data_IF_920803923940
#
_entry.id   IF_920803923940
#
_cell.length_a   1.000
_cell.length_b   1.000
_cell.length_c   1.000
_cell.angle_alpha   90.00
_cell.angle_beta   90.00
_cell.angle_gamma   90.00
#
_symmetry.space_group_name_H-M   'P 1'
#
loop_
_entity.id
_entity.type
_entity.pdbx_description
1 polymer ?
#
# COMPACT_ATOMS: atom_id res chain seq x y z
N UNK A 1 -6.63 19.51 15.48
CA UNK A 1 -6.86 19.15 13.83
C UNK A 1 -7.14 17.72 13.90
N UNK A 2 -8.17 17.67 13.30
CA UNK A 2 -8.65 15.73 13.41
C UNK A 2 -8.34 15.13 11.75
N UNK A 3 -7.05 14.54 12.73
CA UNK A 3 -6.11 13.93 12.26
C UNK A 3 -6.85 12.46 11.06
N UNK A 4 -7.09 12.97 10.14
CA UNK A 4 -7.71 11.97 9.53
C UNK A 4 -7.44 10.81 8.93
N UNK A 5 -8.13 9.48 8.60
CA UNK A 5 -7.30 9.09 7.82
C UNK A 5 -7.15 8.76 6.34
N UNK A 6 -5.64 8.76 5.84
CA UNK A 6 -6.33 8.72 4.64
C UNK A 6 -7.15 7.74 3.84
N UNK A 7 -7.37 8.62 2.66
CA UNK A 7 -8.64 7.25 1.96
C UNK A 7 -8.46 6.43 1.52
N UNK A 8 -8.75 5.51 0.88
CA UNK A 8 -8.57 4.14 -0.26
C UNK A 8 -8.20 4.63 -1.43
N UNK A 9 -8.11 5.73 -1.85
CA UNK A 9 -7.48 6.16 -2.97
C UNK A 9 -6.22 6.59 -3.08
N UNK A 10 -5.59 7.88 -1.87
CA UNK A 10 -4.43 7.61 -1.51
C UNK A 10 -3.67 6.90 -1.33
N UNK A 11 -4.07 5.85 -0.56
CA UNK A 11 -3.33 4.25 -0.39
C UNK A 11 -2.93 3.88 -1.60
N UNK A 12 -4.09 3.76 -2.48
CA UNK A 12 -3.68 2.51 -3.84
C UNK A 12 -2.69 4.02 -4.52
N UNK A 13 -2.94 5.10 -4.66
CA UNK A 13 -1.34 6.06 -5.37
C UNK A 13 -0.04 5.90 -4.61
N UNK A 14 -0.24 5.68 -2.98
CA UNK A 14 1.03 5.41 -2.34
C UNK A 14 1.63 4.26 -2.25
N UNK A 15 0.82 3.54 -2.93
CA UNK A 15 1.11 2.05 -3.18
C UNK A 15 1.83 1.84 -4.93
N UNK A 16 1.30 2.18 -5.26
CA UNK A 16 1.70 1.77 -6.48
C UNK A 16 3.17 2.72 -7.00
N UNK A 17 2.83 4.37 -6.66
CA UNK A 17 4.39 4.81 -6.30
C UNK A 17 5.23 4.36 -5.49
N UNK A 18 5.56 3.61 -4.14
CA UNK A 18 6.10 3.01 -3.77
C UNK A 18 6.70 1.41 -4.47
N UNK A 19 6.07 0.31 -4.97
CA UNK A 19 6.34 -0.66 -5.97
C UNK A 19 6.97 0.45 -7.20
N UNK A 20 6.80 1.21 -7.78
CA UNK A 20 7.24 1.97 -9.02
C UNK A 20 8.50 2.25 -8.50
N UNK A 21 9.06 2.94 -7.69
CA UNK A 21 10.12 3.34 -7.22
C UNK A 21 10.94 2.25 -6.47
N UNK A 22 10.53 1.12 -6.29
CA UNK A 22 10.93 -0.33 -5.92
C UNK A 22 11.61 -1.31 -6.97
N UNK A 23 11.64 -0.20 -8.59
CA UNK A 23 11.97 -1.12 -9.85
C UNK A 23 11.04 -1.82 -9.79
N UNK A 24 9.82 -1.51 -9.36
CA UNK A 24 8.20 -2.46 -9.84
C UNK A 24 8.02 -3.85 -9.69
N UNK A 25 9.04 -4.08 -8.31
CA UNK A 25 8.93 -5.20 -7.62
C UNK A 25 9.45 -5.19 -6.03
N UNK A 26 8.29 -5.55 -5.03
CA UNK A 26 8.32 -5.19 -3.74
C UNK A 26 8.00 -6.27 -3.06
N UNK A 27 8.27 -6.61 -1.14
CA UNK A 27 7.45 -7.78 -1.09
C UNK A 27 6.52 -7.17 0.24
N UNK A 28 5.38 -7.54 0.62
CA UNK A 28 4.64 -7.07 1.43
C UNK A 28 4.86 -6.10 2.77
N UNK A 29 5.97 -6.42 3.43
CA UNK A 29 6.46 -5.63 4.37
C UNK A 29 7.41 -4.00 3.79
N UNK A 30 8.25 -4.44 2.33
CA UNK A 30 8.63 -3.33 1.99
C UNK A 30 7.34 -2.07 1.72
N UNK A 31 6.34 -2.34 0.88
CA UNK A 31 5.30 -2.00 0.57
C UNK A 31 4.64 -1.27 1.75
N UNK A 32 4.52 -2.51 2.88
CA UNK A 32 3.36 -1.56 3.51
C UNK A 32 4.29 -0.47 4.28
N UNK A 33 5.78 -0.73 4.42
CA UNK A 33 6.63 0.51 4.95
C UNK A 33 6.91 1.88 4.79
N UNK A 34 6.85 1.45 3.33
CA UNK A 34 7.13 2.74 2.03
C UNK A 34 5.94 3.40 1.89
N UNK A 35 4.42 2.95 2.19
CA UNK A 35 3.43 3.57 1.86
C UNK A 35 3.46 4.43 3.07
N UNK A 36 3.54 3.94 4.66
CA UNK A 36 3.58 4.69 5.54
C UNK A 36 4.67 5.87 5.60
N UNK A 37 5.82 5.88 4.60
CA UNK A 37 6.88 6.36 4.87
C UNK A 37 6.05 7.72 3.95
N UNK A 38 5.72 7.19 3.02
CA UNK A 38 5.22 8.07 1.61
C UNK A 38 4.08 9.11 1.76
N UNK A 39 3.18 8.58 2.57
CA UNK A 39 1.89 9.42 3.31
C UNK A 39 2.56 10.22 4.46
N UNK A 40 3.68 10.02 5.04
CA UNK A 40 3.87 10.33 6.20
C UNK A 40 2.61 10.07 7.13
N UNK A 41 2.48 9.15 8.10
CA UNK A 41 1.70 8.83 8.48
C UNK A 41 1.80 8.67 10.33
N UNK A 42 1.04 9.05 10.46
CA UNK A 42 1.03 9.91 12.10
C UNK A 42 1.48 9.13 13.25
N UNK A 43 2.08 8.78 14.07
CA UNK A 43 2.59 7.84 15.09
C UNK A 43 1.23 7.43 15.68
N UNK A 44 0.53 8.23 15.60
CA UNK A 44 -0.84 8.31 17.01
C UNK A 44 -1.66 7.47 15.96
N UNK A 45 -1.29 7.58 14.30
CA UNK A 45 -2.56 6.47 13.83
C UNK A 45 -1.73 5.17 13.57
N UNK A 46 -0.68 4.78 13.21
CA UNK A 46 -0.13 3.95 13.47
C UNK A 46 -0.11 3.18 14.47
N UNK A 47 -0.51 3.68 15.73
CA UNK A 47 -0.54 2.78 17.19
C UNK A 47 -2.09 2.70 17.17
N UNK A 48 -2.90 2.65 16.16
CA UNK A 48 -4.41 2.33 16.21
C UNK A 48 -4.26 1.15 15.93
N UNK A 49 -4.47 0.12 16.70
CA UNK A 49 -4.81 -1.33 16.55
C UNK A 49 -6.37 -1.50 15.97
N UNK A 50 -6.45 -1.87 15.14
CA UNK A 50 -8.01 -2.75 15.19
C UNK A 50 -8.68 -4.56 15.32
N UNK A 51 -7.43 -5.41 15.09
CA UNK A 51 -7.70 -6.79 16.02
C UNK A 51 -6.66 -7.00 15.71
N UNK A 52 -6.19 -7.70 17.52
CA UNK A 52 -5.03 -8.69 17.43
C UNK A 52 -3.91 -7.86 17.15
N UNK A 53 -3.07 -8.36 16.77
CA UNK A 53 -1.48 -7.53 16.49
C UNK A 53 -1.48 -6.90 14.97
N UNK A 54 -2.83 -6.64 14.65
CA UNK A 54 -2.57 -6.04 12.94
C UNK A 54 -3.19 -4.44 13.75
N UNK A 55 -2.38 -3.77 12.53
CA UNK A 55 -2.91 -2.26 12.68
C UNK A 55 -3.74 -1.89 11.71
N UNK A 56 -4.82 -0.83 11.80
CA UNK A 56 -6.03 -0.53 11.23
C UNK A 56 -5.26 -0.26 9.51
N UNK A 57 -3.83 0.38 9.68
CA UNK A 57 -3.75 0.70 8.26
C UNK A 57 -2.48 -0.72 7.40
N UNK A 58 -2.48 -1.39 8.14
CA UNK A 58 -2.20 -3.03 7.36
C UNK A 58 -3.51 -3.24 7.12
N UNK A 59 -4.45 -3.35 7.30
CA UNK A 59 -5.72 -3.35 7.53
C UNK A 59 -5.99 -2.87 5.59
N UNK A 60 -5.79 -1.65 5.76
CA UNK A 60 -6.31 -1.27 4.58
C UNK A 60 -5.74 -1.29 3.36
N UNK A 61 -4.39 -1.46 3.26
CA UNK A 61 -3.07 -1.68 2.34
C UNK A 61 -3.97 -3.33 1.96
N UNK A 62 -4.04 -4.25 2.93
CA UNK A 62 -4.30 -5.77 2.66
C UNK A 62 -5.44 -5.48 1.68
N UNK A 63 -6.74 -4.80 1.63
CA UNK A 63 -7.53 -4.19 1.08
C UNK A 63 -6.85 -3.25 -0.80
N UNK A 64 -5.93 -2.40 -0.20
CA UNK A 64 -5.51 -2.08 -1.75
C UNK A 64 -5.03 -2.83 -2.80
N UNK A 65 -4.14 -3.79 -1.96
CA UNK A 65 -3.56 -5.13 -2.73
C UNK A 65 -3.96 -5.48 -3.08
N UNK A 66 -4.94 -5.95 -2.43
CA UNK A 66 -6.33 -6.89 -3.02
C UNK A 66 -7.33 -5.95 -4.46
N UNK A 67 -7.70 -4.71 -4.33
CA UNK A 67 -7.79 -4.09 -5.54
C UNK A 67 -6.84 -3.79 -6.72
N UNK A 68 -5.89 -3.26 -6.11
CA UNK A 68 -5.34 -2.97 -7.53
C UNK A 68 -4.82 -4.65 -8.13
N UNK A 69 -4.73 -5.96 -7.48
CA UNK A 69 -4.80 -6.73 -8.25
C UNK A 69 -5.60 -6.75 -8.85
N UNK A 70 -7.16 -6.94 -8.87
CA UNK A 70 -8.28 -6.92 -9.45
C UNK A 70 -8.77 -6.26 -10.39
N UNK A 71 -8.15 -4.84 -10.25
CA UNK A 71 -7.72 -3.93 -10.99
C UNK A 71 -6.94 -4.21 -12.49
N UNK A 72 -5.56 -5.32 -12.35
CA UNK A 72 -4.70 -5.49 -12.98
C UNK A 72 -3.84 -4.31 -12.77
N UNK A 73 -3.58 -3.92 -12.05
CA UNK A 73 -2.58 -3.20 -11.80
C UNK A 73 -1.49 -3.56 -11.21
N UNK A 74 -1.60 -4.55 -10.30
CA UNK A 74 -0.18 -5.11 -9.81
C UNK A 74 -0.74 -7.34 -10.29
N UNK A 75 -0.10 -7.80 -9.97
CA UNK A 75 0.55 -8.86 -10.09
C UNK A 75 1.41 -9.72 -8.72
N UNK A 76 0.92 -10.69 -8.21
CA UNK A 76 1.49 -11.19 -7.04
C UNK A 76 2.36 -12.70 -7.65
N UNK A 77 3.85 -12.44 -7.27
CA UNK A 77 4.85 -13.59 -7.52
C UNK A 77 4.74 -14.72 -6.51
N UNK A 78 5.26 -15.55 -6.49
CA UNK A 78 5.15 -17.04 -5.16
C UNK A 78 5.91 -16.84 -4.50
N UNK A 79 6.80 -15.47 -4.35
CA UNK A 79 7.51 -15.54 -2.90
C UNK A 79 6.79 -14.79 -2.28
N UNK A 80 5.57 -14.23 -2.25
CA UNK A 80 4.71 -13.12 -1.46
C UNK A 80 5.46 -11.46 -1.85
N UNK A 81 6.28 -11.56 -2.92
CA UNK A 81 6.39 -10.27 -3.35
C UNK A 81 5.29 -9.75 -4.71
N UNK A 82 4.88 -8.63 -4.79
CA UNK A 82 3.97 -7.77 -5.72
C UNK A 82 4.07 -7.05 -7.02
N UNK A 83 4.39 -7.60 -7.99
CA UNK A 83 4.91 -6.61 -8.89
C UNK A 83 4.10 -5.63 -9.77
N UNK A 84 4.61 -4.53 -10.27
CA UNK A 84 3.44 -3.28 -10.81
C UNK A 84 3.32 -4.11 -12.45
N UNK A 85 2.17 -3.80 -12.87
CA UNK A 85 1.66 -3.93 -14.56
C UNK A 85 2.12 -2.89 -14.86
N UNK A 86 2.04 -3.11 -16.65
CA UNK A 86 2.37 -1.72 -17.08
C UNK A 86 1.13 -0.76 -16.73
N UNK A 87 0.01 -1.10 -16.80
CA UNK A 87 -1.51 -0.85 -16.61
C UNK A 87 -0.97 -0.07 -14.93
N UNK A 88 -0.86 -0.28 -14.29
CA UNK A 88 -0.02 0.10 -12.99
C UNK A 88 0.81 1.34 -13.04
N UNK A 89 1.45 0.99 -13.90
CA UNK A 89 2.71 1.50 -14.04
C UNK A 89 2.67 3.35 -14.62
N UNK A 90 1.67 3.07 -15.48
CA UNK A 90 0.63 4.20 -15.87
C UNK A 90 -0.39 4.99 -15.42
N UNK A 91 -0.74 4.08 -13.74
CA UNK A 91 -1.17 4.87 -13.52
C UNK A 91 -0.66 5.62 -12.10
N UNK A 92 0.90 5.52 -11.97
CA UNK A 92 1.52 6.16 -11.28
C UNK A 92 2.21 7.63 -12.10
N UNK A 93 1.57 8.54 -11.84
CA UNK A 93 1.44 10.09 -12.97
C UNK A 93 2.44 11.26 -11.91
#
# INVERSE_FOLDING_TARGET
MTEKWPTSAELTEAFLRVLSRSGGSATVTELDLGVIEEIKLSTTLLAVKRSGNRGEIQYRLAWVRTKAKQNGLVTREADRNWKITDKGQAQVK
#
